data_IF_528215419984
#
_entry.id   IF_528215419984
#
_cell.length_a   1.000
_cell.length_b   1.000
_cell.length_c   1.000
_cell.angle_alpha   90.00
_cell.angle_beta   90.00
_cell.angle_gamma   90.00
#
_symmetry.space_group_name_H-M   'P 1'
#
loop_
_entity.id
_entity.type
_entity.pdbx_description
1 polymer ?
#
# COMPACT_ATOMS: atom_id res chain seq x y z
N UNK A 1 -33.44 -6.09 -4.77
CA UNK A 1 -32.89 -4.77 -4.20
C UNK A 1 -32.36 -4.35 -4.85
N UNK A 2 -31.94 -2.96 -5.86
CA UNK A 2 -31.35 -2.39 -6.40
C UNK A 2 -30.26 -1.91 -6.37
N UNK A 3 -29.24 -2.66 -6.72
CA UNK A 3 -27.75 -1.72 -6.97
C UNK A 3 -28.00 -0.82 -6.76
N UNK A 4 -27.25 0.32 -5.50
CA UNK A 4 -27.00 1.85 -5.70
C UNK A 4 -25.93 2.49 -6.33
N UNK A 5 -26.78 3.34 -7.61
CA UNK A 5 -25.73 3.87 -8.30
C UNK A 5 -24.15 4.40 -7.81
N UNK A 6 -23.71 4.51 -8.67
CA UNK A 6 -22.24 3.98 -8.89
C UNK A 6 -21.72 5.33 -8.12
N UNK A 7 -21.26 5.59 -6.78
CA UNK A 7 -21.08 6.68 -6.36
C UNK A 7 -21.72 6.70 -4.93
N UNK A 8 -22.79 6.19 -4.39
CA UNK A 8 -23.76 6.58 -3.35
C UNK A 8 -23.47 5.42 -2.25
N UNK A 9 -23.29 4.19 -2.02
CA UNK A 9 -22.61 3.37 -1.25
C UNK A 9 -21.01 3.91 -0.56
N UNK A 10 -21.21 3.37 0.98
CA UNK A 10 -20.80 3.51 2.11
C UNK A 10 -19.01 2.65 1.62
N UNK A 11 -17.66 3.37 1.65
CA UNK A 11 -16.81 2.71 1.62
C UNK A 11 -16.41 2.27 2.57
N UNK A 12 -15.95 1.13 2.93
CA UNK A 12 -15.07 0.58 4.15
C UNK A 12 -13.37 0.60 4.36
N UNK A 13 -13.01 1.45 4.46
CA UNK A 13 -11.52 1.29 4.70
C UNK A 13 -10.94 0.92 5.52
N UNK A 14 -9.84 -0.35 5.90
CA UNK A 14 -9.02 -0.80 6.57
C UNK A 14 -8.25 -0.33 6.69
N UNK A 15 -7.02 0.29 7.79
CA UNK A 15 -5.87 0.58 7.34
C UNK A 15 -6.28 2.28 6.83
N UNK A 16 -7.58 3.08 7.57
CA UNK A 16 -7.18 4.51 6.59
C UNK A 16 -7.00 5.43 7.27
N UNK A 17 -6.11 5.24 8.52
CA UNK A 17 -5.29 5.50 9.17
C UNK A 17 -4.04 6.22 8.83
N UNK A 18 -3.52 5.19 7.97
CA UNK A 18 -2.25 4.76 7.53
C UNK A 18 -1.73 5.83 6.57
N UNK A 19 -0.72 5.62 6.26
CA UNK A 19 0.12 6.40 5.01
C UNK A 19 -1.05 6.25 3.40
N UNK A 20 -1.50 5.11 3.12
CA UNK A 20 -1.89 5.31 1.98
C UNK A 20 -3.29 4.89 2.21
N UNK A 21 -3.96 4.83 3.37
CA UNK A 21 -5.04 4.75 3.67
C UNK A 21 -5.96 6.32 3.72
N UNK A 22 -4.87 7.32 4.30
CA UNK A 22 -5.57 8.65 4.27
C UNK A 22 -5.47 9.35 2.89
N UNK A 23 -4.82 8.84 1.85
CA UNK A 23 -5.04 9.18 1.03
C UNK A 23 -5.90 8.24 -0.45
N UNK A 24 -6.49 7.54 0.28
CA UNK A 24 -7.72 6.37 -0.20
C UNK A 24 -8.97 7.69 0.30
N UNK A 25 -8.74 7.20 1.46
CA UNK A 25 -10.18 8.10 2.06
C UNK A 25 -9.99 9.36 1.84
N UNK A 26 -9.13 9.89 1.35
CA UNK A 26 -9.85 11.68 0.87
C UNK A 26 -10.30 11.59 -0.77
N UNK A 27 -9.57 10.49 -1.09
CA UNK A 27 -9.94 10.27 -2.61
C UNK A 27 -11.43 9.75 -2.77
N UNK A 28 -12.16 8.84 -1.96
CA UNK A 28 -13.26 8.15 -1.97
C UNK A 28 -14.19 9.37 -1.83
N UNK A 29 -13.81 9.92 -0.76
CA UNK A 29 -14.45 11.37 0.43
C UNK A 29 -14.82 12.29 -1.06
N UNK A 30 -13.93 13.15 -1.72
CA UNK A 30 -14.05 13.45 -2.67
C UNK A 30 -14.92 13.45 -3.75
N UNK A 31 -14.97 12.11 -3.75
CA UNK A 31 -15.72 11.55 -5.16
C UNK A 31 -17.38 11.26 -4.40
N UNK A 32 -17.58 11.58 -3.24
CA UNK A 32 -19.27 12.04 -2.26
C UNK A 32 -19.27 10.88 -1.78
N UNK A 33 -18.04 9.54 -1.87
CA UNK A 33 -18.71 8.07 -1.26
C UNK A 33 -18.53 8.52 0.42
N UNK A 34 -19.90 8.38 1.48
CA UNK A 34 -19.47 8.47 2.84
C UNK A 34 -18.57 7.41 2.98
N UNK A 35 -17.21 7.46 3.69
CA UNK A 35 -16.67 6.77 4.07
C UNK A 35 -16.53 6.51 5.46
N UNK A 36 -16.27 4.77 6.08
CA UNK A 36 -15.78 4.53 7.42
C UNK A 36 -13.96 3.89 7.59
N UNK A 37 -13.74 4.29 8.46
CA UNK A 37 -12.37 3.49 8.44
C UNK A 37 -12.12 3.09 9.67
N UNK A 38 -11.23 1.79 9.43
CA UNK A 38 -11.24 1.08 10.84
C UNK A 38 -9.88 0.53 10.56
N UNK A 39 -9.16 1.36 11.60
CA UNK A 39 -7.95 1.24 12.53
C UNK A 39 -7.54 1.39 13.58
N UNK A 40 -6.28 0.92 14.18
CA UNK A 40 -5.94 1.28 15.39
C UNK A 40 -6.37 2.53 16.10
N UNK A 41 -5.80 3.75 15.02
CA UNK A 41 -5.89 5.01 15.63
C UNK A 41 -6.99 5.28 14.89
N UNK A 42 -7.80 6.80 15.34
CA UNK A 42 -9.04 7.67 14.29
C UNK A 42 -8.10 8.04 13.41
N UNK A 43 -9.25 8.01 12.26
CA UNK A 43 -9.25 9.18 11.39
C UNK A 43 -8.37 10.97 11.72
N UNK A 44 -6.95 11.02 11.22
CA UNK A 44 -7.00 12.53 11.82
C UNK A 44 -7.99 13.64 11.26
N UNK A 45 -8.94 13.21 10.65
CA UNK A 45 -10.02 13.93 9.79
C UNK A 45 -10.90 13.85 10.98
N UNK A 46 -11.75 14.57 11.59
CA UNK A 46 -12.53 13.81 12.79
C UNK A 46 -14.48 13.69 11.82
N UNK A 47 -13.90 14.36 10.82
CA UNK A 47 -15.73 14.16 9.98
C UNK A 47 -15.47 12.81 9.33
N UNK A 48 -14.23 12.23 9.18
CA UNK A 48 -14.88 10.91 8.94
C UNK A 48 -14.98 9.97 10.17
N UNK A 49 -15.83 9.06 9.75
CA UNK A 49 -16.80 8.10 10.90
C UNK A 49 -14.97 6.98 10.65
N UNK A 50 -14.71 6.61 12.33
CA UNK A 50 -13.70 5.81 12.50
C UNK A 50 -14.01 4.81 13.54
N UNK A 51 -14.32 3.64 13.16
CA UNK A 51 -14.34 2.22 14.28
C UNK A 51 -13.36 2.11 14.65
N UNK A 52 -12.52 2.78 15.95
CA UNK A 52 -11.29 1.99 16.38
C UNK A 52 -10.77 0.62 17.31
N UNK A 53 -10.24 -0.16 16.67
CA UNK A 53 -9.85 -1.23 17.43
C UNK A 53 -8.71 -1.76 16.71
N UNK A 54 -8.12 -3.26 16.95
CA UNK A 54 -7.74 -3.99 16.13
C UNK A 54 -8.60 -5.05 15.36
N UNK A 55 -8.65 -5.50 14.22
CA UNK A 55 -9.15 -5.93 13.16
C UNK A 55 -8.86 -7.50 13.41
N UNK A 56 -8.66 -7.96 14.35
CA UNK A 56 -8.42 -9.52 15.36
C UNK A 56 -9.58 -9.95 15.72
N UNK A 57 -10.27 -8.49 16.01
CA UNK A 57 -11.60 -8.32 16.99
C UNK A 57 -12.76 -8.92 16.30
N UNK A 58 -13.65 -9.66 16.11
CA UNK A 58 -14.51 -9.94 15.07
C UNK A 58 -15.84 -8.85 14.78
N UNK A 59 -15.80 -8.62 16.32
CA UNK A 59 -17.23 -7.21 16.79
C UNK A 59 -16.74 -6.31 16.16
N UNK A 60 -15.70 -5.53 16.12
CA UNK A 60 -14.81 -4.46 14.97
C UNK A 60 -15.15 -4.86 13.47
N UNK A 61 -15.23 -6.11 12.79
CA UNK A 61 -15.61 -5.81 11.72
C UNK A 61 -17.27 -6.14 11.54
N UNK A 62 -17.89 -6.61 12.30
CA UNK A 62 -19.18 -6.71 12.14
C UNK A 62 -20.32 -4.96 12.46
N UNK A 63 -19.41 -4.44 13.36
CA UNK A 63 -19.66 -2.94 13.28
C UNK A 63 -19.28 -1.99 12.19
N UNK A 64 -18.58 -2.03 11.23
CA UNK A 64 -18.00 -1.51 10.16
C UNK A 64 -18.78 -1.84 9.05
N UNK A 65 -19.02 -3.50 8.74
CA UNK A 65 -20.24 -3.61 7.87
C UNK A 65 -21.68 -3.57 8.16
N UNK A 66 -22.09 -3.10 9.27
CA UNK A 66 -23.27 -3.05 9.60
C UNK A 66 -23.92 -1.79 8.79
N UNK A 67 -25.32 -2.12 8.48
CA UNK A 67 -26.13 -0.96 8.50
C UNK A 67 -26.87 -1.22 6.66
N UNK A 68 -26.16 -2.28 6.17
CA UNK A 68 -26.77 -2.59 4.55
C UNK A 68 -26.34 -1.72 3.68
N UNK A 69 -25.53 -0.63 4.04
CA UNK A 69 -25.38 0.58 2.48
C UNK A 69 -23.88 0.38 2.09
N UNK A 70 -22.92 -0.64 2.93
CA UNK A 70 -21.44 -0.58 2.59
C UNK A 70 -21.62 -1.24 0.84
N UNK A 71 -20.88 -0.24 0.04
CA UNK A 71 -20.96 -0.28 -1.23
C UNK A 71 -19.82 -1.76 -1.57
N UNK A 72 -18.66 -1.63 -0.29
CA UNK A 72 -17.51 -2.60 -0.66
C UNK A 72 -15.99 -2.16 0.33
N UNK A 73 -15.34 -2.65 -0.02
CA UNK A 73 -14.03 -3.08 1.63
C UNK A 73 -12.58 -2.52 0.73
N UNK A 74 -12.14 -1.37 0.95
CA UNK A 74 -10.43 -1.66 0.12
C UNK A 74 -9.59 -2.11 1.68
N UNK A 75 -8.93 -3.03 1.91
CA UNK A 75 -8.32 -3.74 2.62
C UNK A 75 -6.94 -3.12 2.67
N UNK A 76 -6.31 -1.98 3.19
CA UNK A 76 -5.00 -1.81 2.85
C UNK A 76 -4.42 -2.09 4.66
N UNK A 77 -4.83 -2.39 5.68
CA UNK A 77 -4.53 -3.22 7.15
C UNK A 77 -3.64 -3.65 6.54
N UNK A 78 -2.41 -4.05 7.11
CA UNK A 78 -1.80 -5.10 7.07
C UNK A 78 -0.08 -5.17 8.10
N UNK A 79 0.68 -6.04 8.65
CA UNK A 79 1.53 -5.76 8.89
C UNK A 79 2.84 -6.05 7.79
N UNK A 80 3.43 -4.83 7.53
CA UNK A 80 4.16 -4.85 5.88
C UNK A 80 5.65 -5.09 6.53
N UNK A 81 6.15 -5.19 7.75
CA UNK A 81 7.03 -4.99 7.77
C UNK A 81 8.46 -6.33 7.25
N UNK A 82 8.74 -6.71 6.61
CA UNK A 82 9.49 -7.67 5.82
C UNK A 82 10.13 -8.06 7.31
N UNK A 83 11.41 -7.26 8.11
CA UNK A 83 12.12 -7.74 9.34
C UNK A 83 11.35 -8.72 10.85
N UNK A 84 9.85 -7.60 10.35
CA UNK A 84 9.00 -7.98 11.97
C UNK A 84 8.19 -9.51 11.26
N UNK A 85 7.57 -9.24 10.08
CA UNK A 85 7.42 -10.62 9.57
C UNK A 85 8.44 -12.04 10.01
N UNK A 86 9.72 -11.99 10.03
CA UNK A 86 10.76 -12.80 9.94
C UNK A 86 10.72 -13.39 11.60
N UNK A 87 10.84 -12.09 12.54
CA UNK A 87 10.58 -11.98 13.74
C UNK A 87 9.56 -12.33 14.65
N UNK A 88 7.98 -12.23 14.12
CA UNK A 88 7.28 -12.48 14.53
C UNK A 88 5.98 -13.08 13.64
N UNK A 89 6.59 -14.47 12.92
CA UNK A 89 5.46 -15.14 11.90
C UNK A 89 3.79 -14.93 11.82
N UNK A 90 3.85 -15.77 13.48
CA UNK A 90 2.54 -15.64 13.78
C UNK A 90 1.58 -14.52 13.83
N UNK A 91 2.27 -13.49 14.24
CA UNK A 91 1.52 -12.72 14.71
C UNK A 91 1.18 -12.21 13.08
N UNK A 92 1.99 -12.27 11.93
CA UNK A 92 2.06 -11.86 10.70
C UNK A 92 0.84 -12.16 10.18
N UNK A 93 0.58 -13.57 10.02
CA UNK A 93 0.07 -14.40 9.72
C UNK A 93 -1.69 -13.92 10.02
N UNK A 94 -1.84 -13.99 11.47
CA UNK A 94 -3.16 -13.40 11.86
C UNK A 94 -3.40 -11.94 11.60
N UNK A 95 -2.39 -11.12 11.57
CA UNK A 95 -3.20 -10.13 11.01
C UNK A 95 -3.34 -9.97 9.58
N UNK A 96 -2.43 -10.72 8.88
CA UNK A 96 -2.69 -10.07 7.27
C UNK A 96 -3.50 -11.50 6.31
N UNK A 97 -3.71 -12.91 7.35
CA UNK A 97 -4.55 -13.85 6.69
C UNK A 97 -5.96 -14.42 7.19
N UNK A 98 -5.59 -14.27 8.66
CA UNK A 98 -6.91 -14.82 9.58
C UNK A 98 -7.52 -13.40 9.06
N UNK A 99 -7.73 -12.30 9.50
CA UNK A 99 -8.04 -11.15 9.09
C UNK A 99 -8.73 -10.94 7.80
N UNK A 100 -7.94 -10.71 6.85
CA UNK A 100 -8.39 -11.19 5.68
C UNK A 100 -9.89 -11.88 5.45
N UNK A 101 -9.43 -13.22 5.95
CA UNK A 101 -10.37 -14.13 6.16
C UNK A 101 -11.59 -13.92 6.71
N UNK A 102 -11.85 -13.04 7.70
CA UNK A 102 -12.26 -13.01 8.66
C UNK A 102 -13.59 -11.21 7.82
N UNK A 103 -12.76 -10.86 7.46
CA UNK A 103 -13.63 -9.22 6.56
C UNK A 103 -14.19 -9.91 5.12
N UNK A 104 -13.30 -10.88 4.71
CA UNK A 104 -14.00 -11.55 3.64
C UNK A 104 -15.86 -12.43 3.94
N UNK A 105 -15.41 -13.32 4.74
CA UNK A 105 -16.41 -14.02 5.46
C UNK A 105 -17.51 -12.83 5.93
N UNK A 106 -17.66 -11.50 6.57
CA UNK A 106 -18.24 -10.65 6.54
C UNK A 106 -18.72 -9.87 5.97
N UNK A 107 -17.90 -9.79 4.79
CA UNK A 107 -18.48 -8.88 3.29
C UNK A 107 -19.12 -10.16 2.74
N UNK A 108 -19.50 -11.65 2.70
CA UNK A 108 -20.14 -12.40 2.05
C UNK A 108 -21.52 -12.08 2.81
N UNK A 109 -21.27 -12.30 4.34
CA UNK A 109 -22.34 -12.21 5.32
C UNK A 109 -23.40 -11.24 5.15
N UNK A 110 -22.93 -10.07 4.90
CA UNK A 110 -23.27 -8.71 4.79
C UNK A 110 -24.09 -8.57 3.24
N UNK A 111 -23.87 -9.25 2.55
CA UNK A 111 -24.07 -8.94 0.96
C UNK A 111 -23.29 -7.70 0.71
N UNK A 112 -21.73 -7.67 0.96
CA UNK A 112 -20.93 -6.87 0.50
C UNK A 112 -20.20 -7.53 -0.56
N UNK A 113 -20.14 -6.76 -2.24
CA UNK A 113 -19.69 -7.67 -3.21
C UNK A 113 -18.38 -7.29 -4.01
N UNK A 114 -17.71 -5.83 -3.64
CA UNK A 114 -16.53 -5.78 -3.74
C UNK A 114 -15.29 -5.78 -2.81
N UNK A 115 -14.42 -6.15 -3.17
CA UNK A 115 -13.46 -6.60 -2.09
C UNK A 115 -12.01 -5.94 -2.71
N UNK A 116 -11.46 -4.68 -2.53
CA UNK A 116 -10.07 -4.55 -2.86
C UNK A 116 -9.27 -4.73 -1.86
N UNK A 117 -7.73 -5.55 -2.01
CA UNK A 117 -6.78 -5.79 -0.95
C UNK A 117 -5.14 -4.86 -1.44
N UNK A 118 -4.78 -4.51 -0.59
CA UNK A 118 -3.27 -4.06 -0.95
C UNK A 118 -2.40 -5.60 -1.13
N UNK A 119 -1.74 -5.78 -1.98
CA UNK A 119 -0.64 -6.63 -2.40
C UNK A 119 0.81 -6.14 -2.32
N UNK A 120 1.23 -7.11 -2.71
CA UNK A 120 2.63 -7.32 -3.19
C UNK A 120 3.06 -7.71 -4.15
N UNK A 121 4.32 -7.14 -4.86
CA UNK A 121 5.36 -7.78 -5.46
C UNK A 121 6.00 -8.80 -4.61
N UNK A 122 6.44 -8.82 -3.17
CA UNK A 122 6.55 -9.36 -2.49
C UNK A 122 6.38 -10.97 -2.57
N UNK A 123 4.87 -11.42 -2.90
CA UNK A 123 4.52 -12.52 -3.57
C UNK A 123 5.38 -13.41 -4.16
N UNK A 124 5.50 -13.14 -5.28
CA UNK A 124 6.42 -13.57 -6.22
C UNK A 124 7.95 -13.82 -6.05
N UNK A 125 8.84 -13.22 -5.11
CA UNK A 125 9.94 -13.41 -4.59
C UNK A 125 11.01 -13.11 -5.68
N UNK A 126 12.21 -13.62 -5.50
CA UNK A 126 13.00 -13.30 -6.32
C UNK A 126 13.39 -14.05 -7.70
N UNK A 127 13.06 -12.75 -8.90
CA UNK A 127 13.26 -13.55 -10.35
C UNK A 127 14.53 -13.19 -10.66
N UNK A 128 15.64 -12.41 -10.21
CA UNK A 128 16.91 -11.58 -10.81
C UNK A 128 16.53 -10.33 -11.47
N UNK A 129 16.61 -10.14 -12.63
CA UNK A 129 16.46 -9.17 -13.44
C UNK A 129 15.22 -9.25 -14.32
N UNK A 130 14.77 -10.53 -14.08
CA UNK A 130 13.01 -10.98 -15.13
C UNK A 130 12.23 -10.25 -14.90
N UNK A 131 11.45 -9.57 -15.35
CA UNK A 131 10.10 -8.79 -15.36
C UNK A 131 9.52 -9.50 -14.68
N UNK A 132 8.90 -9.14 -13.65
CA UNK A 132 7.76 -9.61 -12.77
C UNK A 132 6.27 -9.14 -13.51
N UNK A 133 5.62 -10.59 -13.76
CA UNK A 133 4.52 -9.93 -14.42
C UNK A 133 3.46 -11.01 -13.20
N UNK A 134 2.07 -11.02 -13.69
CA UNK A 134 0.93 -11.47 -12.85
C UNK A 134 1.09 -12.88 -12.85
N UNK A 135 1.51 -13.15 -14.28
CA UNK A 135 1.59 -15.12 -14.62
C UNK A 135 2.63 -15.56 -13.96
N UNK A 136 3.69 -14.71 -13.34
CA UNK A 136 5.00 -15.75 -12.85
C UNK A 136 4.34 -16.10 -11.29
N UNK A 137 4.52 -17.43 -11.44
CA UNK A 137 4.45 -17.73 -10.24
C UNK A 137 4.66 -17.48 -8.48
N UNK A 138 3.87 -17.38 -7.57
CA UNK A 138 4.04 -17.39 -5.96
C UNK A 138 5.37 -18.17 -5.43
N UNK A 139 6.47 -17.21 -5.49
CA UNK A 139 7.51 -18.08 -4.44
C UNK A 139 7.90 -16.99 -3.69
N UNK A 140 7.08 -16.68 -2.32
CA UNK A 140 7.49 -15.52 -1.68
C UNK A 140 8.78 -16.13 -0.91
N UNK A 141 9.79 -15.20 -0.73
CA UNK A 141 11.15 -15.53 0.44
C UNK A 141 10.89 -15.01 1.48
N UNK A 142 9.66 -14.26 2.00
CA UNK A 142 9.75 -14.29 3.31
C UNK A 142 8.32 -14.23 4.38
N UNK A 143 7.40 -14.44 5.58
CA UNK A 143 6.48 -14.86 5.70
C UNK A 143 5.50 -13.80 5.41
N UNK A 144 5.62 -12.29 5.58
CA UNK A 144 5.45 -11.13 4.98
C UNK A 144 4.68 -11.74 3.37
N UNK A 145 5.56 -11.73 2.44
CA UNK A 145 5.04 -12.29 1.72
C UNK A 145 4.20 -13.57 1.17
N UNK A 146 4.57 -14.11 1.76
CA UNK A 146 3.76 -15.79 1.68
C UNK A 146 2.57 -15.30 2.78
N UNK A 147 2.21 -14.47 3.59
CA UNK A 147 0.74 -14.20 4.23
C UNK A 147 0.09 -13.46 3.16
N UNK A 148 0.66 -11.91 2.09
CA UNK A 148 0.03 -11.95 1.27
C UNK A 148 -0.28 -12.60 0.22
N UNK A 149 1.05 -13.40 -0.36
CA UNK A 149 0.14 -15.08 -1.28
C UNK A 149 -1.00 -15.79 -0.67
N UNK A 150 -0.92 -15.97 0.13
CA UNK A 150 -2.31 -17.04 1.29
C UNK A 150 -3.75 -15.81 0.95
N UNK A 151 -3.79 -14.77 1.25
CA UNK A 151 -4.83 -13.90 1.28
C UNK A 151 -4.89 -13.50 -0.50
N UNK A 152 -3.89 -13.47 -1.24
CA UNK A 152 -4.53 -13.69 -2.70
C UNK A 152 -5.54 -14.51 -2.75
N UNK A 153 -4.66 -15.91 -2.37
CA UNK A 153 -5.44 -17.33 -2.52
C UNK A 153 -7.36 -17.33 -2.17
N UNK A 154 -7.41 -16.73 -1.09
CA UNK A 154 -8.82 -16.53 -0.51
C UNK A 154 -9.31 -15.61 -0.92
N UNK A 155 -8.76 -14.51 -1.76
CA UNK A 155 -9.75 -13.30 -2.82
C UNK A 155 -10.62 -14.39 -4.06
N UNK A 156 -9.44 -15.27 -4.73
CA UNK A 156 -9.46 -16.14 -5.96
C UNK A 156 -10.34 -17.17 -5.41
N UNK A 157 -10.59 -17.69 -3.92
CA UNK A 157 -11.66 -18.71 -3.74
C UNK A 157 -13.02 -17.64 -3.49
N UNK A 158 -12.82 -16.72 -3.02
CA UNK A 158 -14.17 -16.05 -2.57
C UNK A 158 -15.08 -15.23 -4.31
N UNK A 159 -14.25 -14.89 -4.84
CA UNK A 159 -14.49 -14.81 -6.15
C UNK A 159 -15.26 -15.88 -7.32
N UNK A 160 -14.42 -16.98 -7.23
CA UNK A 160 -15.15 -18.37 -7.73
C UNK A 160 -16.53 -18.64 -6.92
N UNK A 161 -16.59 -19.21 -5.77
CA UNK A 161 -17.30 -19.69 -4.99
C UNK A 161 -18.67 -18.91 -4.44
N UNK A 162 -18.63 -17.32 -4.39
CA UNK A 162 -19.72 -16.53 -4.15
C UNK A 162 -19.77 -15.57 -5.02
N UNK A 163 -19.02 -15.28 -6.17
CA UNK A 163 -19.10 -14.17 -7.29
C UNK A 163 -18.75 -12.75 -7.00
N UNK A 164 -17.89 -12.84 -6.21
CA UNK A 164 -17.44 -11.32 -5.42
C UNK A 164 -16.85 -10.76 -5.95
N UNK A 165 -16.61 -10.13 -6.21
CA UNK A 165 -15.69 -9.32 -7.11
C UNK A 165 -14.24 -8.51 -5.99
N UNK A 166 -13.68 -9.72 -6.10
CA UNK A 166 -12.61 -9.18 -5.21
C UNK A 166 -11.11 -8.80 -6.18
N UNK A 167 -10.06 -8.32 -5.63
CA UNK A 167 -9.07 -8.50 -6.27
C UNK A 167 -7.91 -7.73 -5.52
N UNK A 168 -6.75 -8.12 -5.96
CA UNK A 168 -5.30 -8.09 -5.34
C UNK A 168 -4.69 -7.13 -5.93
N UNK A 169 -4.17 -5.88 -5.54
CA UNK A 169 -3.24 -4.91 -6.22
C UNK A 169 -1.94 -5.14 -5.27
N UNK A 170 -0.96 -5.67 -6.54
CA UNK A 170 0.20 -5.69 -6.02
C UNK A 170 1.38 -4.78 -6.46
N UNK A 171 1.42 -4.42 -5.30
CA UNK A 171 2.31 -2.22 -5.18
C UNK A 171 3.60 -2.84 -5.21
N UNK A 172 4.16 -2.38 -5.83
CA UNK A 172 5.89 -1.73 -5.87
C UNK A 172 6.20 -1.23 -4.50
N UNK A 173 7.18 -0.68 -4.83
CA UNK A 173 7.37 0.40 -3.89
C UNK A 173 6.68 1.84 -3.51
N UNK A 174 5.65 1.90 -2.71
CA UNK A 174 5.25 3.05 -2.91
C UNK A 174 5.59 4.18 -1.98
N UNK A 175 5.76 5.68 -2.47
CA UNK A 175 6.18 6.75 -1.93
C UNK A 175 5.24 7.33 -2.23
N UNK A 176 5.48 8.70 -1.02
CA UNK A 176 4.15 9.81 -1.10
C UNK A 176 4.28 11.06 -0.08
N UNK A 177 3.72 12.04 -0.23
CA UNK A 177 3.39 12.75 1.13
C UNK A 177 2.84 12.02 2.54
N UNK A 178 3.17 12.16 3.59
CA UNK A 178 2.69 11.34 4.98
C UNK A 178 3.25 9.63 4.68
N UNK A 179 4.40 9.43 4.40
CA UNK A 179 5.18 8.62 4.71
C UNK A 179 6.28 8.98 5.92
N UNK A 180 6.83 9.56 6.43
CA UNK A 180 6.99 10.34 7.48
C UNK A 180 7.53 9.01 8.33
N UNK A 181 6.76 8.06 9.27
CA UNK A 181 6.73 7.24 10.02
C UNK A 181 7.52 6.06 9.37
N UNK A 182 7.57 5.93 7.86
CA UNK A 182 8.07 4.79 7.23
C UNK A 182 9.57 4.59 7.47
N UNK A 183 10.05 3.12 7.28
CA UNK A 183 11.51 2.94 7.38
C UNK A 183 11.87 2.34 6.40
N UNK A 184 11.37 2.87 5.38
CA UNK A 184 12.28 2.49 3.66
C UNK A 184 13.49 3.35 3.08
N UNK A 185 13.78 3.14 1.50
CA UNK A 185 15.06 3.92 0.91
C UNK A 185 14.48 5.83 1.34
N UNK A 186 12.97 6.35 0.67
CA UNK A 186 13.09 7.20 -0.02
C UNK A 186 12.83 8.36 1.47
N UNK A 187 11.77 7.88 2.52
CA UNK A 187 11.86 8.67 4.39
C UNK A 187 13.68 8.48 4.77
N UNK A 188 14.09 7.45 4.70
CA UNK A 188 15.45 7.58 5.03
C UNK A 188 16.51 8.52 4.47
N UNK A 189 16.44 8.90 2.76
CA UNK A 189 17.03 9.72 2.51
C UNK A 189 16.77 11.26 2.84
N UNK A 190 15.32 11.58 2.99
CA UNK A 190 14.72 12.50 3.29
C UNK A 190 14.81 13.04 4.98
N UNK A 191 14.53 11.88 5.70
CA UNK A 191 15.64 12.23 6.95
C UNK A 191 17.25 12.86 6.73
N UNK A 192 18.06 12.29 6.19
CA UNK A 192 19.17 12.48 6.39
C UNK A 192 19.49 14.16 5.49
N UNK A 193 18.65 14.39 4.77
CA UNK A 193 18.96 15.79 3.89
C UNK A 193 18.41 16.94 4.94
N UNK A 194 17.26 16.64 5.55
CA UNK A 194 17.03 17.36 6.66
C UNK A 194 17.96 17.43 7.52
N UNK A 195 18.44 16.01 8.18
CA UNK A 195 19.79 16.35 9.64
C UNK A 195 20.86 16.72 9.23
N UNK A 196 21.47 17.31 7.60
CA UNK A 196 22.26 17.64 6.81
C UNK A 196 23.47 16.27 6.78
N UNK A 197 23.27 15.10 6.76
CA UNK A 197 23.79 14.14 6.94
C UNK A 197 23.92 13.07 5.81
N UNK A 198 24.77 12.33 5.86
CA UNK A 198 25.22 11.22 4.50
C UNK A 198 24.14 9.94 4.78
N UNK A 199 24.02 8.81 3.83
CA UNK A 199 22.96 8.09 3.72
C UNK A 199 24.08 6.65 3.42
N UNK A 200 23.66 5.70 3.78
CA UNK A 200 24.20 4.23 3.56
C UNK A 200 23.97 3.55 2.48
N UNK A 201 24.50 3.16 1.86
CA UNK A 201 24.52 2.17 0.47
C UNK A 201 24.95 1.08 0.58
N UNK A 202 23.92 0.00 0.43
CA UNK A 202 24.08 -1.44 0.74
C UNK A 202 24.66 -2.21 -0.69
N UNK A 203 25.90 -2.49 -0.85
CA UNK A 203 26.37 -3.28 -2.05
C UNK A 203 26.69 -2.02 -2.57
N UNK A 204 26.88 -2.33 -4.46
CA UNK A 204 27.41 -0.92 -5.86
C UNK A 204 26.14 -0.35 -5.62
N UNK A 205 24.87 -0.45 -4.97
CA UNK A 205 23.69 0.59 -5.07
C UNK A 205 23.34 0.43 -6.50
N UNK A 206 23.60 -0.74 -7.21
CA UNK A 206 22.85 -0.62 -8.74
C UNK A 206 21.49 -1.47 -8.58
N UNK A 207 21.13 -1.69 -7.01
CA UNK A 207 20.11 -2.97 -7.26
C UNK A 207 18.70 -1.65 -7.90
N UNK A 208 18.11 -2.63 -8.53
CA UNK A 208 16.71 -1.69 -8.88
C UNK A 208 15.53 -2.33 -8.47
N UNK A 209 15.20 -0.50 -8.17
CA UNK A 209 13.06 -0.59 -7.58
C UNK A 209 12.59 0.01 -8.25
N UNK A 210 11.10 -0.33 -8.70
CA UNK A 210 10.02 0.40 -9.15
C UNK A 210 9.40 0.81 -7.96
N UNK A 211 9.33 2.40 -8.24
CA UNK A 211 8.77 3.01 -7.15
C UNK A 211 7.61 3.93 -7.91
N UNK A 212 6.68 3.89 -6.68
CA UNK A 212 4.96 4.68 -7.32
C UNK A 212 4.69 5.15 -6.22
N UNK A 213 3.99 6.29 -7.05
CA UNK A 213 3.76 7.31 -6.02
C UNK A 213 2.14 7.35 -5.35
N UNK A 214 1.93 7.56 -4.40
CA UNK A 214 0.37 7.29 -3.69
C UNK A 214 -0.46 7.88 -4.35
N UNK A 215 -0.70 8.80 -4.92
CA UNK A 215 -2.04 9.04 -5.70
C UNK A 215 -2.02 8.31 -7.53
N UNK A 216 -1.37 7.71 -7.82
CA UNK A 216 -1.11 6.62 -8.63
C UNK A 216 -1.33 5.52 -7.98
N UNK A 217 -1.30 5.00 -6.77
CA UNK A 217 -1.97 3.93 -6.11
C UNK A 217 -3.04 3.95 -6.21
N UNK A 218 -3.53 5.43 -5.24
CA UNK A 218 -5.25 5.57 -4.83
C UNK A 218 -5.96 5.45 -6.43
N UNK A 219 -5.49 6.12 -7.45
CA UNK A 219 -5.94 6.18 -8.84
C UNK A 219 -6.03 4.24 -9.50
N UNK A 220 -5.23 3.78 -9.14
CA UNK A 220 -5.37 2.21 -9.16
C UNK A 220 -6.73 1.49 -8.51
N UNK A 221 -6.47 2.29 -7.17
CA UNK A 221 -7.43 1.42 -6.61
C UNK A 221 -9.00 2.02 -6.88
N UNK A 222 -9.30 3.30 -6.69
CA UNK A 222 -10.80 3.69 -7.88
C UNK A 222 -11.03 2.93 -9.13
N UNK A 223 -9.64 3.09 -9.99
CA UNK A 223 -9.95 2.26 -11.29
C UNK A 223 -10.97 0.56 -11.10
N UNK A 224 -10.34 0.00 -10.56
CA UNK A 224 -10.13 -1.33 -9.74
C UNK A 224 -11.82 -1.49 -9.40
N UNK A 225 -12.20 -0.45 -8.54
CA UNK A 225 -13.61 0.04 -7.77
C UNK A 225 -14.61 0.12 -8.92
N UNK A 226 -14.40 1.11 -9.77
CA UNK A 226 -15.24 1.34 -10.56
C UNK A 226 -15.69 -0.03 -11.77
N UNK A 227 -14.52 -0.36 -11.98
CA UNK A 227 -14.59 -1.62 -12.67
C UNK A 227 -15.14 -3.18 -11.96
N UNK A 228 -15.62 -2.86 -11.19
CA UNK A 228 -15.59 -4.28 -10.41
C UNK A 228 -14.54 -5.30 -10.85
N UNK A 229 -13.22 -4.85 -10.35
CA UNK A 229 -12.43 -5.95 -11.52
C UNK A 229 -11.83 -7.23 -10.66
N UNK A 230 -12.02 -8.14 -11.22
CA UNK A 230 -12.07 -9.32 -10.54
C UNK A 230 -10.27 -9.97 -10.33
N UNK A 231 -10.13 -10.10 -9.98
CA UNK A 231 -8.28 -11.00 -9.75
C UNK A 231 -6.77 -10.17 -9.76
N UNK A 232 -5.83 -10.52 -10.03
CA UNK A 232 -4.74 -9.41 -9.74
C UNK A 232 -4.25 -8.66 -10.74
N UNK A 233 -4.08 -7.71 -10.19
CA UNK A 233 -2.83 -6.90 -11.24
C UNK A 233 -1.71 -5.77 -10.41
N UNK A 234 -0.64 -5.66 -10.96
CA UNK A 234 0.29 -5.42 -10.47
C UNK A 234 0.61 -3.51 -10.38
N UNK A 235 0.67 -3.26 -9.79
CA UNK A 235 0.43 -1.71 -10.40
C UNK A 235 2.04 -1.22 -9.31
N UNK A 236 2.15 -0.35 -10.15
CA UNK A 236 3.42 0.58 -9.94
C UNK A 236 3.71 1.79 -11.27
N UNK A 237 5.28 2.33 -11.41
CA UNK A 237 5.44 3.44 -12.27
C UNK A 237 5.66 2.14 -13.72
N UNK A 238 5.87 1.37 -13.47
CA UNK A 238 6.61 0.30 -15.27
C UNK A 238 8.30 1.20 -14.92
N UNK A 239 8.60 1.95 -14.38
CA UNK A 239 10.19 2.33 -14.77
C UNK A 239 10.92 2.42 -13.38
N UNK A 240 11.92 1.36 -13.52
CA UNK A 240 12.50 0.82 -12.43
C UNK A 240 14.11 1.77 -12.17
N UNK A 241 14.62 2.44 -11.31
CA UNK A 241 15.30 3.32 -11.29
C UNK A 241 16.49 2.47 -10.09
N UNK A 242 18.08 2.41 -10.09
CA UNK A 242 19.03 2.03 -9.75
C UNK A 242 18.64 2.76 -8.01
N UNK A 243 19.35 2.68 -6.50
CA UNK A 243 19.57 3.09 -5.75
C UNK A 243 20.34 4.10 -6.16
N UNK A 244 21.18 4.32 -6.82
CA UNK A 244 22.27 5.64 -7.00
C UNK A 244 21.55 6.37 -8.09
N UNK A 245 20.68 6.13 -8.96
CA UNK A 245 19.79 6.96 -9.74
C UNK A 245 18.51 7.76 -8.73
N UNK A 246 17.95 6.81 -7.51
CA UNK A 246 17.10 7.59 -7.09
C UNK A 246 18.10 8.79 -6.11
N UNK A 247 19.23 8.73 -5.86
CA UNK A 247 19.68 8.98 -4.51
C UNK A 247 20.16 10.88 -5.38
N UNK A 248 19.93 10.46 -6.76
CA UNK A 248 21.15 11.67 -7.72
C UNK A 248 19.54 12.90 -7.77
N UNK A 249 18.00 12.05 -7.76
CA UNK A 249 17.18 12.72 -8.22
C UNK A 249 16.88 13.28 -6.62
N UNK A 250 17.04 12.58 -5.48
CA UNK A 250 16.85 13.16 -3.87
C UNK A 250 17.26 14.12 -4.05
N UNK A 251 18.97 14.13 -4.51
CA UNK A 251 19.73 15.45 -4.35
C UNK A 251 19.62 16.73 -4.75
N UNK A 252 18.73 15.98 -6.38
CA UNK A 252 18.19 17.22 -7.26
C UNK A 252 17.22 17.96 -6.58
N UNK A 253 16.04 17.29 -5.63
CA UNK A 253 15.31 17.71 -5.10
C UNK A 253 14.90 18.59 -4.03
N UNK A 254 16.04 17.92 -3.16
CA UNK A 254 16.24 18.45 -1.29
C UNK A 254 16.72 19.76 -1.47
N UNK A 255 18.10 19.49 -2.99
CA UNK A 255 19.57 20.63 -2.94
C UNK A 255 20.22 20.01 -1.75
N UNK A 256 20.56 18.74 -1.46
CA UNK A 256 21.55 18.58 -0.16
C UNK A 256 22.55 17.92 -0.84
N UNK A 257 23.74 17.97 -0.40
CA UNK A 257 24.83 16.99 -0.90
C UNK A 257 24.17 15.60 -1.09
N UNK A 258 23.88 14.89 0.07
CA UNK A 258 23.59 13.53 0.55
C UNK A 258 24.83 12.87 0.55
N UNK A 259 26.16 12.70 1.23
CA UNK A 259 27.15 12.19 0.80
C UNK A 259 26.94 10.45 1.04
N UNK A 260 27.41 9.75 -0.09
CA UNK A 260 26.68 8.34 -0.10
C UNK A 260 27.89 6.92 0.23
N UNK A 261 28.02 6.76 1.81
CA UNK A 261 28.85 5.16 2.00
C UNK A 261 28.54 4.17 1.62
N UNK A 262 29.20 3.20 1.13
CA UNK A 262 29.13 1.88 1.02
C UNK A 262 29.18 1.18 1.57
N UNK A 263 28.55 0.37 2.04
CA UNK A 263 28.50 -0.34 3.22
C UNK A 263 27.91 -2.03 2.77
N UNK A 264 28.79 -3.21 3.35
CA UNK A 264 28.12 -4.47 2.75
C UNK A 264 27.14 -4.75 1.96
N UNK A 265 26.46 -5.54 1.11
CA UNK A 265 25.47 -6.03 1.28
C UNK A 265 25.03 -6.81 1.94
N UNK A 266 22.86 -6.60 2.07
CA UNK A 266 22.50 -7.44 3.29
C UNK A 266 22.26 -8.71 2.66
N UNK A 267 22.33 -9.47 3.40
CA UNK A 267 21.95 -11.47 2.60
C UNK A 267 20.22 -11.09 2.45
N UNK A 268 20.17 -11.71 1.38
CA UNK A 268 18.93 -11.89 0.59
C UNK A 268 18.06 -10.50 -0.05
N UNK A 269 19.14 -9.47 -0.09
CA UNK A 269 18.53 -8.72 -1.06
C UNK A 269 18.49 -8.42 -2.17
N UNK A 270 16.88 -8.40 -2.96
CA UNK A 270 16.55 -8.97 -4.48
C UNK A 270 17.24 -7.58 -4.70
N UNK A 271 18.00 -8.23 -6.28
CA UNK A 271 18.93 -7.18 -7.04
C UNK A 271 18.05 -6.72 -8.07
N UNK A 272 16.63 -6.79 -8.03
CA UNK A 272 15.69 -6.15 -9.43
C UNK A 272 14.57 -6.29 -8.56
N UNK A 273 13.51 -5.06 -8.76
CA UNK A 273 12.15 -5.06 -8.93
C UNK A 273 11.79 -4.34 -10.04
N UNK A 274 11.59 -4.99 -11.31
CA UNK A 274 11.33 -4.90 -12.56
C UNK A 274 9.62 -5.38 -13.02
N UNK A 275 8.69 -4.41 -13.39
CA UNK A 275 7.37 -4.59 -13.75
C UNK A 275 6.92 -4.29 -14.94
N UNK A 276 5.93 -5.37 -15.48
CA UNK A 276 5.14 -4.86 -16.20
C UNK A 276 3.70 -4.51 -15.67
N UNK A 277 3.67 -3.47 -16.23
CA UNK A 277 2.08 -3.00 -15.67
C UNK A 277 1.23 -3.25 -17.05
N UNK A 278 1.24 -3.76 -17.93
CA UNK A 278 0.33 -3.92 -19.11
C UNK A 278 -1.20 -4.38 -18.56
N UNK A 279 -0.82 -5.30 -17.95
CA UNK A 279 -2.43 -6.19 -17.07
C UNK A 279 -3.19 -4.68 -16.37
N UNK A 280 -2.76 -3.77 -15.54
CA UNK A 280 -3.15 -2.64 -15.25
C UNK A 280 -3.67 -1.88 -16.17
N UNK A 281 -2.43 -1.19 -17.03
CA UNK A 281 -3.42 -0.52 -18.25
C UNK A 281 -4.59 -0.77 -18.85
N UNK A 282 -4.47 -2.34 -19.68
CA UNK A 282 -5.60 -2.89 -20.44
C UNK A 282 -6.98 -2.76 -19.25
N UNK A 283 -6.71 -3.47 -18.28
CA UNK A 283 -7.98 -4.16 -17.54
C UNK A 283 -8.67 -2.73 -16.36
N UNK A 284 -7.31 -1.87 -16.37
CA UNK A 284 -7.84 -0.79 -15.54
C UNK A 284 -8.00 0.67 -15.89
N UNK A 285 -7.28 0.68 -16.84
CA UNK A 285 -6.72 1.47 -17.74
C UNK A 285 -5.80 2.60 -17.29
N UNK A 286 -5.26 2.07 -16.14
CA UNK A 286 -4.37 2.59 -14.61
C UNK A 286 -3.30 2.96 -15.81
N UNK A 287 -2.54 4.37 -15.60
CA UNK A 287 -1.83 5.05 -16.01
C UNK A 287 -1.08 6.02 -14.84
N UNK A 288 0.07 5.57 -14.89
CA UNK A 288 0.72 6.76 -13.51
C UNK A 288 1.21 7.76 -14.20
N UNK A 289 1.01 8.50 -13.41
CA UNK A 289 1.45 10.21 -14.09
C UNK A 289 2.08 10.95 -13.30
N UNK A 290 2.51 10.87 -11.98
CA UNK A 290 3.07 11.00 -11.05
C UNK A 290 4.70 10.64 -11.67
N UNK A 291 5.40 12.34 -11.94
CA UNK A 291 6.96 11.95 -12.19
C UNK A 291 7.76 11.40 -11.09
N UNK A 292 9.09 10.81 -11.10
CA UNK A 292 10.01 10.17 -9.91
C UNK A 292 10.56 11.84 -9.19
N UNK A 293 10.89 12.53 -10.42
CA UNK A 293 11.34 14.23 -9.50
C UNK A 293 9.91 14.82 -9.01
N UNK A 294 8.36 14.76 -9.79
CA UNK A 294 7.77 15.58 -9.07
C UNK A 294 6.99 15.16 -7.62
N UNK A 295 7.28 13.58 -7.81
CA UNK A 295 6.93 12.58 -6.54
C UNK A 295 7.47 13.04 -5.40
N UNK A 296 8.90 13.28 -5.83
CA UNK A 296 9.93 13.02 -4.39
C UNK A 296 10.06 14.59 -4.13
N UNK A 297 9.86 15.73 -4.67
CA UNK A 297 9.57 16.55 -4.29
C UNK A 297 8.28 17.02 -3.68
N UNK A 298 7.19 16.76 -3.84
CA UNK A 298 5.76 16.60 -2.58
C UNK A 298 6.35 15.66 -1.52
N UNK A 299 6.72 14.93 -1.23
CA UNK A 299 7.85 13.87 -0.15
C UNK A 299 8.59 15.14 0.70
N UNK A 300 9.60 15.61 -0.08
CA UNK A 300 10.25 16.92 0.28
C UNK A 300 9.58 17.79 1.27
N UNK A 301 8.48 18.24 0.49
CA UNK A 301 7.79 19.79 1.31
C UNK A 301 7.12 19.23 2.59
N UNK A 302 6.33 17.62 2.34
CA UNK A 302 5.70 17.04 3.84
C UNK A 302 6.80 16.58 4.93
N UNK A 303 8.31 17.18 4.84
CA UNK A 303 9.22 16.32 5.46
C UNK A 303 9.50 18.11 5.91
N UNK A 304 9.82 19.32 5.04
CA UNK A 304 10.51 19.82 5.16
C UNK A 304 8.85 20.79 6.63
N UNK A 305 7.82 20.48 5.41
CA UNK A 305 6.38 20.80 6.74
C UNK A 305 6.42 20.55 7.94
N UNK A 306 6.47 19.36 8.25
CA UNK A 306 6.79 18.60 9.46
C UNK A 306 7.79 18.93 10.26
N UNK A 307 8.95 19.22 9.75
CA UNK A 307 10.17 19.87 10.68
C UNK A 307 10.06 21.17 11.20
N UNK A 308 8.79 22.11 10.39
CA UNK A 308 8.85 23.59 11.09
C UNK A 308 7.38 23.37 11.41
N UNK A 309 6.66 22.12 11.78
CA UNK A 309 5.73 22.37 13.05
C UNK A 309 6.16 22.29 14.35
N UNK A 310 5.49 23.42 15.23
CA UNK A 310 6.10 23.32 16.86
C UNK A 310 5.73 22.09 17.14
N UNK A 311 6.83 21.36 17.91
CA UNK A 311 6.81 20.12 18.68
C UNK A 311 5.65 20.48 19.86
N UNK A 312 4.82 20.09 19.68
CA UNK A 312 3.15 20.10 20.50
C UNK A 312 3.29 19.46 21.32
N UNK A 313 3.18 20.15 22.61
CA UNK A 313 3.83 19.14 24.12
C UNK A 313 3.22 18.01 24.43
N UNK A 314 3.45 17.59 25.31
CA UNK A 314 3.57 15.85 25.45
C UNK A 314 2.08 15.60 25.52
N UNK A 315 1.67 14.41 24.84
CA UNK A 315 0.33 13.90 24.77
C UNK A 315 0.89 13.06 26.11
N UNK A 316 -0.55 13.63 26.65
CA UNK A 316 -0.50 12.89 28.15
C UNK A 316 -1.40 11.76 27.62
#
# INVERSE_FOLDING_TARGET
MATPPAGTGRVVITGGAGFVGRAAVAAFACRGNPVTVVDRDPHPDSAVRSVVGELTDPGLIAEALDGGDVAGVVHLAAITSVLRSVKHPVAVYQANVAVTQDLLEGCRQAGVERFIMASTNAVVGDVGYATMREAVPLAPLTPYGATKAAAEMLLCGYAGAYRMATCALRFTNIYGPGMGRKDSFVPRMMRAALAGRGVQIYGDGLQRRDLVHVDDVVTAVQSAWDRRFTGTAIVGSGQSVTVLELLDVVRTVTGCPLPAEHVSAQPGEMPAVIVDISRAREQLGYRPSVSLVDGLATVWNDFIAAAAAPVGGPRR
#
